data_IF_839493734031
#
_entry.id   IF_839493734031
#
_cell.length_a   1.000
_cell.length_b   1.000
_cell.length_c   1.000
_cell.angle_alpha   90.00
_cell.angle_beta   90.00
_cell.angle_gamma   90.00
#
_symmetry.space_group_name_H-M   'P 1'
#
loop_
_entity.id
_entity.type
_entity.pdbx_description
1 polymer ?
#
# COMPACT_ATOMS: atom_id res chain seq x y z
N UNK A 1 -30.27 11.80 9.43
CA UNK A 1 -30.89 10.79 8.85
C UNK A 1 -31.10 11.20 7.56
N UNK A 2 -30.08 10.91 6.45
CA UNK A 2 -29.96 11.20 5.47
C UNK A 2 -30.60 9.94 4.64
N UNK A 3 -31.43 10.11 3.58
CA UNK A 3 -32.27 8.70 3.01
C UNK A 3 -30.95 8.71 1.78
N UNK A 4 -30.31 8.02 1.33
CA UNK A 4 -29.36 7.72 0.20
C UNK A 4 -30.52 6.81 -0.30
N UNK A 5 -31.48 7.94 -1.30
CA UNK A 5 -31.98 6.96 -2.82
C UNK A 5 -30.76 6.26 -3.68
N UNK A 6 -30.62 5.16 -3.59
CA UNK A 6 -30.08 4.13 -4.16
C UNK A 6 -31.47 3.85 -5.88
N UNK A 7 -31.13 4.82 -6.77
CA UNK A 7 -31.24 4.83 -7.68
C UNK A 7 -30.99 4.12 -8.84
N UNK A 8 -31.35 3.29 -9.78
CA UNK A 8 -30.96 1.82 -9.95
C UNK A 8 -30.01 2.97 -11.41
N UNK A 9 -29.12 2.95 -11.58
CA UNK A 9 -27.94 3.37 -12.21
C UNK A 9 -28.09 2.57 -13.76
N UNK A 10 -28.98 3.48 -14.97
CA UNK A 10 -28.93 2.81 -16.50
C UNK A 10 -27.96 3.42 -16.96
N UNK A 11 -27.17 2.69 -17.66
CA UNK A 11 -25.98 2.93 -18.46
C UNK A 11 -25.68 3.97 -19.32
N UNK A 12 -27.44 4.80 -19.43
CA UNK A 12 -27.62 6.06 -20.23
C UNK A 12 -26.94 7.18 -19.63
N UNK A 13 -26.69 7.09 -17.98
CA UNK A 13 -26.44 8.37 -17.39
C UNK A 13 -24.89 8.64 -16.82
N UNK A 14 -24.64 7.18 -16.91
CA UNK A 14 -22.84 7.23 -17.15
C UNK A 14 -22.17 8.26 -17.72
N UNK A 15 -22.36 8.65 -18.82
CA UNK A 15 -21.47 9.72 -19.47
C UNK A 15 -21.61 10.88 -18.97
N UNK A 16 -23.16 10.94 -18.45
CA UNK A 16 -23.82 12.10 -18.07
C UNK A 16 -22.96 12.81 -16.57
N UNK A 17 -22.62 11.77 -15.86
CA UNK A 17 -22.25 11.76 -14.44
C UNK A 17 -20.56 12.21 -14.55
N UNK A 18 -20.03 11.40 -15.38
CA UNK A 18 -18.28 11.33 -16.11
C UNK A 18 -17.90 13.25 -16.31
N UNK A 19 -19.50 13.53 -17.36
CA UNK A 19 -18.88 15.10 -17.21
C UNK A 19 -18.79 15.79 -15.83
N UNK A 20 -19.86 15.51 -15.13
CA UNK A 20 -19.79 16.59 -13.90
C UNK A 20 -18.78 16.18 -12.39
N UNK A 21 -19.15 14.76 -12.55
CA UNK A 21 -17.82 14.72 -11.48
C UNK A 21 -17.03 13.35 -11.65
N UNK A 22 -16.08 13.71 -12.18
CA UNK A 22 -15.40 12.30 -13.27
C UNK A 22 -14.89 11.44 -12.12
N UNK A 23 -14.96 10.65 -12.24
CA UNK A 23 -14.06 9.34 -11.52
C UNK A 23 -13.18 8.39 -12.31
N UNK A 24 -11.88 8.37 -11.92
CA UNK A 24 -10.97 8.20 -12.36
C UNK A 24 -11.40 6.34 -12.42
N UNK A 25 -11.69 5.87 -13.99
CA UNK A 25 -11.95 4.65 -14.08
C UNK A 25 -11.29 3.87 -15.29
N UNK A 26 -9.89 4.61 -15.59
CA UNK A 26 -9.48 4.27 -16.69
C UNK A 26 -9.49 5.17 -18.07
N UNK A 27 -11.39 5.39 -18.11
CA UNK A 27 -11.36 6.20 -19.20
C UNK A 27 -11.47 7.87 -19.22
N UNK A 28 -11.53 8.85 -20.69
CA UNK A 28 -11.63 9.58 -20.49
C UNK A 28 -12.03 10.75 -21.64
N UNK A 29 -12.65 11.45 -21.89
CA UNK A 29 -12.70 12.09 -22.92
C UNK A 29 -12.06 12.27 -24.00
N UNK A 30 -11.69 11.67 -25.06
CA UNK A 30 -10.74 12.55 -26.18
C UNK A 30 -10.89 13.68 -26.36
N UNK A 31 -9.40 14.24 -26.45
CA UNK A 31 -9.04 15.88 -26.34
C UNK A 31 -9.51 16.56 -25.44
N UNK A 32 -10.31 15.88 -24.19
CA UNK A 32 -10.63 17.02 -22.93
C UNK A 32 -10.35 16.16 -21.82
N UNK A 33 -8.73 15.78 -21.17
CA UNK A 33 -8.41 15.42 -20.08
C UNK A 33 -9.33 16.28 -18.69
N UNK A 34 -9.88 15.22 -18.40
CA UNK A 34 -10.56 16.39 -16.69
C UNK A 34 -9.53 15.65 -15.35
N UNK A 35 -9.16 16.74 -14.66
CA UNK A 35 -9.05 16.06 -13.46
C UNK A 35 -10.37 14.94 -12.86
N UNK A 36 -9.35 13.67 -12.42
CA UNK A 36 -10.42 13.24 -11.72
C UNK A 36 -10.62 12.57 -10.87
N UNK A 37 -11.01 12.26 -9.72
CA UNK A 37 -11.68 11.57 -8.32
C UNK A 37 -11.14 10.69 -8.62
N UNK A 38 -10.03 10.08 -7.77
CA UNK A 38 -9.93 8.47 -7.65
C UNK A 38 -11.07 7.58 -6.87
N UNK A 39 -11.01 6.69 -7.63
CA UNK A 39 -11.94 6.07 -7.41
C UNK A 39 -12.93 5.93 -5.60
N UNK A 40 -13.97 5.57 -4.97
CA UNK A 40 -13.48 5.69 -3.32
C UNK A 40 -13.29 4.33 -2.63
N UNK A 41 -12.20 4.57 -2.21
CA UNK A 41 -11.10 3.60 -1.03
C UNK A 41 -11.71 1.94 -0.93
N UNK A 42 -13.00 2.20 -0.59
CA UNK A 42 -13.51 1.11 -0.07
C UNK A 42 -14.30 -0.26 -1.23
N UNK A 43 -13.98 0.49 -2.41
CA UNK A 43 -14.34 -0.09 -3.64
C UNK A 43 -12.62 -1.30 -4.12
N UNK A 44 -11.75 -1.11 -3.01
CA UNK A 44 -10.49 -2.12 -3.24
C UNK A 44 -9.79 -2.58 -2.29
N UNK A 45 -11.29 -2.55 -0.89
CA UNK A 45 -11.02 -3.64 -0.11
C UNK A 45 -11.89 -3.43 1.20
N UNK A 46 -12.84 -4.24 1.66
CA UNK A 46 -13.80 -4.14 2.88
C UNK A 46 -12.88 -3.53 4.01
N UNK A 47 -12.01 -3.85 4.12
CA UNK A 47 -11.51 -3.18 5.89
C UNK A 47 -11.03 -1.54 5.64
N UNK A 48 -11.29 -0.82 4.22
CA UNK A 48 -11.47 0.32 3.93
C UNK A 48 -13.14 0.86 4.52
N UNK A 49 -14.19 0.50 4.29
CA UNK A 49 -15.47 0.46 4.56
C UNK A 49 -15.35 0.31 6.48
N UNK A 50 -14.84 -0.73 7.15
CA UNK A 50 -15.03 -0.56 8.58
C UNK A 50 -14.09 0.31 8.74
N UNK A 51 -12.87 1.04 8.35
CA UNK A 51 -12.17 1.56 9.40
C UNK A 51 -13.05 2.95 9.11
N UNK A 52 -13.63 3.35 8.04
CA UNK A 52 -14.90 4.82 7.97
C UNK A 52 -15.33 4.11 8.90
N UNK A 53 -16.27 3.51 9.16
CA UNK A 53 -17.33 3.31 9.46
C UNK A 53 -17.12 3.46 11.68
N UNK A 54 -15.71 2.92 11.35
CA UNK A 54 -15.21 2.80 12.43
C UNK A 54 -14.83 3.95 13.34
N UNK A 55 -14.21 4.92 12.58
CA UNK A 55 -13.77 6.40 12.78
C UNK A 55 -15.27 7.57 12.68
N UNK A 56 -15.91 7.08 12.17
CA UNK A 56 -17.64 7.73 12.50
C UNK A 56 -18.10 7.15 13.41
N UNK A 57 -17.75 6.25 14.51
CA UNK A 57 -18.45 6.30 15.66
C UNK A 57 -17.65 6.56 16.66
N UNK A 58 -19.22 7.74 17.28
CA UNK A 58 -18.40 8.34 18.34
C UNK A 58 -18.04 7.41 19.63
N UNK A 59 -18.88 6.11 19.49
CA UNK A 59 -18.87 5.01 21.07
C UNK A 59 -17.81 4.14 20.66
N UNK A 60 -17.21 4.45 19.81
CA UNK A 60 -16.06 2.89 19.70
C UNK A 60 -15.00 3.65 20.81
N UNK A 61 -15.16 2.44 21.82
CA UNK A 61 -13.91 1.94 22.51
C UNK A 61 -12.81 1.84 22.33
N UNK A 62 -11.86 2.93 22.05
CA UNK A 62 -10.33 2.15 21.75
C UNK A 62 -9.72 1.82 22.97
N UNK A 63 -8.84 0.75 22.98
CA UNK A 63 -8.21 0.81 24.11
C UNK A 63 -6.76 1.51 24.71
N UNK A 64 -7.11 1.82 25.57
CA UNK A 64 -6.17 3.06 26.48
C UNK A 64 -4.50 2.72 26.06
N UNK A 65 -4.24 1.31 25.73
CA UNK A 65 -2.84 0.23 25.57
C UNK A 65 -2.69 1.07 24.47
N UNK A 66 -3.75 0.66 23.29
CA UNK A 66 -3.24 1.45 21.95
C UNK A 66 -3.36 2.83 22.02
N UNK A 67 -4.47 3.74 22.33
CA UNK A 67 -4.42 4.91 22.35
C UNK A 67 -2.41 5.23 22.17
N UNK A 68 -1.86 4.98 23.86
CA UNK A 68 -0.56 5.19 23.85
C UNK A 68 0.52 4.54 22.94
N UNK A 69 0.61 3.47 22.45
CA UNK A 69 1.08 3.13 21.66
C UNK A 69 1.05 3.78 20.62
N UNK A 70 -0.22 4.01 19.81
CA UNK A 70 0.00 5.46 18.99
C UNK A 70 0.53 6.23 18.92
N UNK A 71 0.24 7.38 20.19
CA UNK A 71 1.23 8.19 20.67
C UNK A 71 2.56 8.11 20.66
N UNK A 72 2.95 6.95 21.26
CA UNK A 72 4.26 6.99 21.02
C UNK A 72 4.91 6.84 19.66
N UNK A 73 4.25 6.12 18.89
CA UNK A 73 4.81 5.60 17.38
C UNK A 73 4.85 7.32 16.73
N UNK A 74 3.51 7.82 16.90
CA UNK A 74 3.75 9.26 15.74
C UNK A 74 4.70 10.02 16.74
N UNK A 75 4.84 9.86 17.82
CA UNK A 75 5.83 11.14 18.30
C UNK A 75 7.21 10.74 17.63
N UNK A 76 7.74 9.14 17.94
CA UNK A 76 9.03 8.75 17.43
C UNK A 76 8.97 8.63 16.34
N UNK A 77 8.28 8.82 15.20
CA UNK A 77 8.22 8.65 13.79
C UNK A 77 8.37 10.17 13.39
N UNK A 78 7.72 11.24 14.35
CA UNK A 78 7.80 12.20 13.56
C UNK A 78 9.47 13.24 14.20
N UNK A 79 10.26 12.76 15.04
CA UNK A 79 11.54 13.29 15.26
C UNK A 79 12.48 13.14 14.07
N UNK A 80 13.24 13.88 14.23
CA UNK A 80 14.59 13.97 12.80
C UNK A 80 15.60 13.39 13.73
N UNK A 81 16.03 12.16 13.10
CA UNK A 81 17.31 11.46 13.63
C UNK A 81 18.16 11.96 12.76
N UNK A 82 19.56 12.05 13.45
CA UNK A 82 20.59 12.67 12.54
C UNK A 82 21.34 10.96 11.71
N UNK A 83 21.63 11.09 10.82
CA UNK A 83 21.71 10.11 9.92
C UNK A 83 22.76 8.74 10.50
N UNK A 84 23.66 8.97 11.32
CA UNK A 84 24.31 7.72 12.04
C UNK A 84 23.54 7.23 12.92
N UNK A 85 21.99 7.33 13.04
CA UNK A 85 21.22 6.68 14.54
C UNK A 85 20.23 5.77 13.27
N UNK A 86 20.53 5.33 12.29
CA UNK A 86 19.10 4.97 11.37
C UNK A 86 18.90 3.64 12.03
N UNK A 87 19.13 3.06 12.85
CA UNK A 87 18.87 1.36 14.02
C UNK A 87 18.32 1.85 15.31
N UNK A 88 19.00 2.77 15.92
CA UNK A 88 17.74 3.68 17.07
C UNK A 88 16.41 3.93 16.65
N UNK A 89 16.20 4.56 15.34
CA UNK A 89 15.27 4.99 14.75
C UNK A 89 14.53 4.22 14.34
N UNK A 90 14.93 2.80 13.30
CA UNK A 90 14.13 1.85 13.22
C UNK A 90 13.79 0.93 14.22
N UNK A 91 14.49 0.51 15.18
CA UNK A 91 14.02 0.15 16.58
C UNK A 91 13.10 0.30 17.08
N UNK A 92 12.88 1.61 17.93
CA UNK A 92 11.85 2.03 18.14
C UNK A 92 10.99 2.27 17.65
N UNK A 93 10.79 2.59 16.53
CA UNK A 93 9.95 3.04 15.75
C UNK A 93 9.10 1.68 15.48
N UNK A 94 9.62 0.92 15.18
CA UNK A 94 8.90 -0.86 15.02
C UNK A 94 8.50 -1.59 16.22
N UNK A 95 8.96 -0.98 17.94
CA UNK A 95 8.20 -1.68 18.93
C UNK A 95 7.40 -0.69 18.96
N UNK A 96 7.24 0.22 18.78
CA UNK A 96 5.98 0.88 18.94
C UNK A 96 4.51 0.62 18.03
N UNK A 97 5.42 0.32 16.57
CA UNK A 97 4.27 -0.07 15.84
C UNK A 97 3.45 -1.22 15.66
N UNK A 98 4.45 -2.66 16.59
CA UNK A 98 3.96 -3.59 16.80
C UNK A 98 2.93 -3.60 17.84
N UNK A 99 3.29 -2.88 19.24
CA UNK A 99 2.63 -2.24 19.84
C UNK A 99 1.32 -1.95 19.62
N UNK A 100 1.27 -0.69 18.63
CA UNK A 100 -0.02 0.18 18.21
C UNK A 100 -1.36 -0.54 17.61
N UNK A 101 -0.28 -1.66 16.59
CA UNK A 101 -1.10 -2.75 15.46
C UNK A 101 -1.45 -4.03 16.93
N UNK A 102 -1.06 -4.08 17.74
CA UNK A 102 -1.10 -5.28 18.27
C UNK A 102 -0.51 -6.66 17.35
N UNK A 103 0.50 -6.69 16.47
CA UNK A 103 0.85 -7.53 15.61
C UNK A 103 2.18 -7.65 15.67
N UNK A 104 2.56 -8.68 15.63
CA UNK A 104 4.21 -9.19 15.67
C UNK A 104 4.68 -9.29 14.63
N UNK A 105 5.93 -8.31 14.22
CA UNK A 105 6.47 -8.17 12.75
C UNK A 105 8.25 -8.56 12.93
N UNK A 106 7.93 -9.49 13.12
CA UNK A 106 9.28 -10.17 13.43
C UNK A 106 10.65 -9.88 12.23
N UNK A 107 11.31 -9.08 12.28
CA UNK A 107 12.93 -9.19 11.52
C UNK A 107 13.01 -10.59 10.54
N UNK A 108 13.27 -10.33 9.16
CA UNK A 108 13.27 -11.49 8.50
C UNK A 108 14.88 -11.46 7.54
N UNK A 109 15.94 -12.63 8.22
CA UNK A 109 17.13 -11.75 8.09
C UNK A 109 17.39 -13.14 6.99
N UNK A 110 17.45 -12.66 5.16
CA UNK A 110 17.74 -13.62 4.02
C UNK A 110 19.49 -14.14 4.45
N UNK A 111 19.86 -14.79 3.58
CA UNK A 111 20.99 -15.91 3.60
C UNK A 111 22.18 -14.50 2.88
N UNK A 112 21.63 -13.59 1.80
CA UNK A 112 21.90 -12.88 0.91
C UNK A 112 22.31 -11.66 2.12
N UNK A 113 22.25 -11.40 3.09
CA UNK A 113 22.25 -9.91 3.95
C UNK A 113 21.57 -9.23 3.26
N UNK A 114 20.11 -9.65 2.77
CA UNK A 114 19.23 -8.58 2.68
C UNK A 114 18.27 -8.80 4.00
N UNK A 115 17.60 -7.61 4.58
CA UNK A 115 17.38 -7.97 6.01
C UNK A 115 16.11 -7.71 5.81
N UNK A 116 14.47 -7.70 5.70
CA UNK A 116 13.27 -7.21 5.35
C UNK A 116 13.35 -7.19 7.28
N UNK A 117 13.03 -5.17 7.68
CA UNK A 117 12.94 -4.95 8.86
C UNK A 117 11.12 -4.92 9.54
N UNK A 118 10.65 -5.70 8.60
CA UNK A 118 9.26 -6.88 9.26
C UNK A 118 8.85 -7.15 8.43
N UNK A 119 7.90 -8.61 9.17
CA UNK A 119 7.30 -9.33 7.61
C UNK A 119 5.87 -9.94 9.05
N UNK A 120 4.85 -9.95 8.59
CA UNK A 120 3.78 -10.61 8.61
C UNK A 120 3.49 -11.71 7.84
N UNK A 121 3.35 -13.02 8.29
CA UNK A 121 3.12 -14.25 7.82
C UNK A 121 2.01 -14.80 8.10
N UNK A 122 1.29 -15.64 7.62
CA UNK A 122 0.08 -16.69 7.50
C UNK A 122 -0.13 -17.99 6.95
N UNK A 123 -0.58 -18.83 7.36
CA UNK A 123 -0.53 -20.34 6.74
C UNK A 123 -1.47 -20.07 5.51
N UNK A 124 -0.78 -20.75 4.68
CA UNK A 124 -1.98 -20.37 3.51
C UNK A 124 -3.11 -22.08 3.58
N UNK A 125 -4.03 -22.06 3.22
CA UNK A 125 -5.06 -23.25 3.24
C UNK A 125 -4.47 -24.65 2.32
N UNK A 126 -3.49 -24.21 1.54
CA UNK A 126 -2.49 -25.11 0.37
C UNK A 126 -1.35 -25.22 0.88
N UNK A 127 -1.24 -26.79 1.42
CA UNK A 127 0.48 -27.35 1.63
C UNK A 127 1.02 -26.54 3.00
N UNK A 128 0.31 -25.65 3.98
CA UNK A 128 1.20 -25.25 4.80
C UNK A 128 2.30 -24.31 4.62
N UNK A 129 2.41 -23.61 3.26
CA UNK A 129 3.12 -22.55 2.76
C UNK A 129 2.73 -21.32 3.36
N UNK A 130 3.87 -20.56 3.85
CA UNK A 130 3.46 -19.10 4.42
C UNK A 130 3.55 -18.11 3.23
N UNK A 131 2.12 -17.36 3.43
CA UNK A 131 1.97 -16.24 2.97
C UNK A 131 2.43 -14.97 3.65
N UNK A 132 3.23 -13.77 2.99
CA UNK A 132 3.27 -12.62 3.51
C UNK A 132 1.84 -11.81 3.11
N UNK A 133 1.63 -11.48 4.50
CA UNK A 133 0.15 -10.60 4.34
C UNK A 133 0.51 -8.79 4.44
N UNK A 134 2.19 -8.77 4.97
CA UNK A 134 2.35 -7.47 4.65
C UNK A 134 4.34 -7.46 4.90
N UNK A 135 4.75 -6.64 4.28
CA UNK A 135 6.12 -6.09 4.40
C UNK A 135 6.23 -5.51 4.58
N UNK A 136 7.41 -5.16 5.86
CA UNK A 136 8.04 -3.90 5.94
C UNK A 136 8.96 -3.33 5.52
N UNK A 137 9.15 -2.44 5.20
CA UNK A 137 10.67 -1.65 4.92
C UNK A 137 10.78 0.03 5.39
N UNK A 138 11.42 0.13 6.34
CA UNK A 138 11.43 1.62 7.23
C UNK A 138 12.89 2.62 6.13
N UNK A 139 12.44 3.65 5.58
CA UNK A 139 13.47 4.60 5.34
C UNK A 139 13.90 5.72 6.17
N UNK A 140 14.75 6.66 6.42
CA UNK A 140 15.11 7.57 7.16
C UNK A 140 14.17 8.59 6.98
N UNK A 141 14.27 8.91 5.83
CA UNK A 141 13.65 10.16 5.76
C UNK A 141 13.14 10.32 3.82
N UNK A 142 12.49 10.83 3.56
CA UNK A 142 11.58 11.50 2.25
C UNK A 142 12.52 11.99 1.36
N UNK A 143 13.52 12.15 0.25
CA UNK A 143 14.23 12.25 -0.30
C UNK A 143 15.92 12.05 0.06
N UNK A 144 16.16 10.83 1.42
CA UNK A 144 17.73 10.92 1.29
C UNK A 144 18.03 10.17 0.48
N UNK A 145 19.10 9.94 0.06
CA UNK A 145 19.86 9.04 -0.96
C UNK A 145 19.57 7.28 -0.98
N UNK A 146 18.87 6.95 -1.36
CA UNK A 146 17.99 5.55 -1.76
C UNK A 146 16.81 5.46 -2.33
N UNK A 147 16.74 4.00 -2.98
CA UNK A 147 15.51 3.65 -3.62
C UNK A 147 14.27 4.21 -2.75
N UNK A 148 13.29 4.33 -3.56
CA UNK A 148 11.98 4.53 -3.35
C UNK A 148 11.07 3.74 -2.30
N UNK A 149 10.62 3.70 -0.98
CA UNK A 149 10.17 3.01 -0.42
C UNK A 149 8.93 1.77 -1.00
N UNK A 150 8.60 2.33 -1.59
CA UNK A 150 7.24 1.44 -2.13
C UNK A 150 8.20 0.93 -3.15
N UNK A 151 8.92 0.99 -3.99
CA UNK A 151 9.87 0.36 -4.75
C UNK A 151 10.57 -0.86 -4.05
N UNK A 152 11.26 -0.60 -3.14
CA UNK A 152 11.99 -1.69 -2.23
C UNK A 152 10.74 -2.22 -1.87
N UNK A 153 9.64 -2.38 -1.17
CA UNK A 153 8.89 -3.26 -0.59
C UNK A 153 8.11 -3.98 -1.84
N UNK A 154 7.91 -3.56 -3.01
CA UNK A 154 7.70 -4.32 -4.25
C UNK A 154 8.97 -5.10 -4.54
N UNK A 155 10.28 -5.06 -4.20
CA UNK A 155 10.73 -5.98 -4.53
C UNK A 155 11.03 -6.86 -3.42
N UNK A 156 10.82 -6.69 -2.29
CA UNK A 156 11.18 -7.46 -1.22
C UNK A 156 10.03 -8.64 -1.54
N UNK A 157 8.62 -7.73 -1.66
CA UNK A 157 7.59 -8.99 -2.09
C UNK A 157 7.89 -9.89 -2.92
N UNK A 158 8.10 -9.19 -4.30
CA UNK A 158 8.86 -10.21 -5.23
C UNK A 158 9.72 -11.39 -4.87
N UNK A 159 10.76 -10.81 -4.03
CA UNK A 159 11.75 -12.14 -3.57
C UNK A 159 11.03 -12.63 -2.52
N UNK A 160 10.23 -12.24 -1.36
CA UNK A 160 9.22 -13.47 -0.62
C UNK A 160 8.70 -14.52 -1.58
N UNK A 161 7.98 -14.09 -2.72
CA UNK A 161 7.46 -15.17 -3.50
C UNK A 161 8.59 -15.98 -4.31
N UNK A 162 9.44 -15.61 -4.67
CA UNK A 162 10.22 -16.00 -5.27
C UNK A 162 11.40 -17.22 -4.61
N UNK A 163 11.67 -16.92 -3.41
CA UNK A 163 12.74 -17.23 -2.54
C UNK A 163 11.67 -18.93 -2.35
N UNK A 164 10.50 -19.10 -2.25
CA UNK A 164 9.61 -20.45 -2.21
C UNK A 164 9.74 -20.91 -3.36
N UNK A 165 10.29 -21.87 -3.38
CA UNK A 165 10.63 -23.02 -4.73
C UNK A 165 8.93 -23.15 -4.83
N UNK A 166 8.07 -22.68 -6.31
CA UNK A 166 7.28 -23.07 -6.58
C UNK A 166 7.30 -24.20 -7.73
N UNK A 167 7.29 -25.08 -7.37
CA UNK A 167 7.20 -26.35 -7.85
C UNK A 167 6.16 -25.83 -9.13
N UNK A 168 6.25 -25.91 -9.79
CA UNK A 168 5.54 -26.11 -11.41
C UNK A 168 4.33 -25.21 -11.79
N UNK A 169 4.31 -23.94 -10.69
CA UNK A 169 2.89 -23.26 -11.33
C UNK A 169 3.51 -21.91 -11.54
N UNK A 170 4.55 -20.87 -11.51
CA UNK A 170 5.19 -19.70 -11.28
C UNK A 170 5.22 -19.47 -13.09
N UNK A 171 5.91 -19.89 -14.05
CA UNK A 171 6.54 -19.48 -15.27
C UNK A 171 5.80 -18.65 -16.21
N UNK A 172 4.34 -18.97 -16.29
CA UNK A 172 3.57 -17.98 -17.14
C UNK A 172 3.22 -16.91 -16.60
N UNK A 173 2.49 -17.04 -15.45
CA UNK A 173 1.99 -15.43 -14.75
C UNK A 173 2.95 -14.59 -14.58
N UNK A 174 4.34 -15.01 -14.00
CA UNK A 174 5.19 -13.98 -13.72
C UNK A 174 5.89 -13.26 -15.13
N UNK A 175 5.86 -14.13 -16.81
CA UNK A 175 5.88 -13.51 -17.30
C UNK A 175 4.76 -12.39 -18.30
N UNK A 176 3.82 -12.83 -17.87
CA UNK A 176 2.65 -11.78 -17.84
C UNK A 176 2.23 -10.22 -17.15
N UNK A 177 2.49 -10.95 -15.58
CA UNK A 177 3.00 -9.84 -14.65
C UNK A 177 4.34 -8.37 -15.28
N UNK A 178 5.64 -9.63 -15.53
CA UNK A 178 6.59 -8.44 -15.76
C UNK A 178 6.10 -8.06 -16.94
N UNK A 179 5.11 -8.21 -17.88
CA UNK A 179 5.16 -7.53 -19.51
C UNK A 179 4.05 -6.65 -19.56
N UNK A 180 2.98 -6.67 -17.91
CA UNK A 180 2.18 -5.66 -17.86
C UNK A 180 2.38 -4.48 -16.94
N UNK A 181 3.27 -4.63 -16.07
CA UNK A 181 3.67 -3.87 -14.92
C UNK A 181 5.06 -2.85 -15.38
N UNK A 182 6.16 -3.46 -16.73
CA UNK A 182 6.80 -2.95 -17.72
C UNK A 182 5.99 -1.74 -18.54
N UNK A 183 4.75 -2.65 -19.13
CA UNK A 183 4.29 -1.41 -20.32
C UNK A 183 3.74 -0.21 -19.54
N UNK A 184 3.39 -0.40 -17.96
CA UNK A 184 2.22 0.26 -17.20
C UNK A 184 3.49 1.44 -17.01
N UNK A 185 4.72 1.13 -16.11
CA UNK A 185 5.82 1.82 -16.26
C UNK A 185 6.53 3.01 -17.21
N UNK A 186 6.60 2.16 -18.41
CA UNK A 186 7.35 2.89 -19.73
C UNK A 186 6.16 3.98 -20.43
N UNK A 187 4.74 3.86 -19.87
CA UNK A 187 3.80 4.90 -20.51
C UNK A 187 3.88 5.86 -19.97
N UNK A 188 4.09 5.87 -18.63
CA UNK A 188 3.99 6.64 -17.23
C UNK A 188 5.75 7.47 -17.29
N UNK A 189 6.38 7.14 -17.72
CA UNK A 189 7.96 7.28 -17.98
C UNK A 189 7.93 7.92 -19.31
N UNK A 190 7.64 8.16 -20.46
CA UNK A 190 7.10 8.35 -21.63
C UNK A 190 6.16 9.71 -21.75
N UNK A 191 5.32 9.85 -20.83
CA UNK A 191 4.49 11.07 -20.91
C UNK A 191 5.04 12.03 -19.83
N UNK A 192 5.88 12.05 -18.91
CA UNK A 192 6.80 12.82 -18.02
C UNK A 192 7.91 13.64 -18.91
N UNK A 193 8.17 12.95 -20.18
CA UNK A 193 9.34 13.65 -20.48
C UNK A 193 9.12 14.67 -21.74
N UNK A 194 7.89 14.26 -22.46
CA UNK A 194 6.84 15.41 -23.54
C UNK A 194 6.69 16.69 -23.44
N UNK A 195 5.85 16.19 -21.60
CA UNK A 195 4.99 17.28 -21.61
C UNK A 195 5.96 18.64 -20.44
N UNK A 196 7.18 18.64 -20.16
CA UNK A 196 8.34 19.68 -19.83
C UNK A 196 9.27 20.29 -21.04
N UNK A 197 8.55 20.18 -22.39
CA UNK A 197 9.29 20.77 -23.38
C UNK A 197 8.43 21.48 -24.35
N UNK A 198 7.31 22.06 -23.63
CA UNK A 198 6.31 22.69 -24.62
C UNK A 198 5.92 23.80 -23.66
#
# INVERSE_FOLDING_TARGET
MVTSDFSSYSSGDYRTFQLADPIYDGRYVANRAADTRAPPVELYHPVFVRFLDDIANDDLEVPDLVIRATARLLRHSSAIYDSEDSHLRRSVIGADLMDATCTAMPQVVELDKYALDGTITTATPIGNQLAAICIREDTNEMGDEGPDPSIQAGLSYGRFWAHWDVGSFEWSLWNTWKGQLWTVFRTFRRRSVDEWKR
#
